data_IF_531783792449
#
_entry.id   IF_531783792449
#
_cell.length_a   1.000
_cell.length_b   1.000
_cell.length_c   1.000
_cell.angle_alpha   90.00
_cell.angle_beta   90.00
_cell.angle_gamma   90.00
#
_symmetry.space_group_name_H-M   'P 1'
#
loop_
_entity.id
_entity.type
_entity.pdbx_description
1 polymer ?
#
# COMPACT_ATOMS: atom_id res chain seq x y z
N UNK A 1 -1.33 -12.17 18.77
CA UNK A 1 -1.36 -11.52 18.18
C UNK A 1 -0.86 -12.35 16.81
N UNK A 2 -1.91 -11.99 15.84
CA UNK A 2 -1.62 -12.93 14.87
C UNK A 2 -0.28 -12.08 13.91
N UNK A 3 0.61 -13.00 13.39
CA UNK A 3 2.05 -12.79 12.49
C UNK A 3 1.44 -12.22 11.31
N UNK A 4 1.25 -10.60 10.89
CA UNK A 4 0.77 -10.20 9.44
C UNK A 4 2.25 -10.13 9.11
N UNK A 5 2.68 -11.27 8.11
CA UNK A 5 3.41 -11.09 7.39
C UNK A 5 2.79 -11.56 5.88
N UNK A 6 2.25 -10.64 5.38
CA UNK A 6 2.63 -9.88 3.79
C UNK A 6 4.11 -10.41 3.51
N UNK A 7 4.60 -11.41 2.54
CA UNK A 7 6.20 -11.57 2.93
C UNK A 7 6.78 -10.39 1.85
N UNK A 8 7.87 -9.45 2.49
CA UNK A 8 7.88 -8.95 1.22
C UNK A 8 8.90 -9.31 0.13
N UNK A 9 8.94 -9.20 -1.24
CA UNK A 9 9.82 -9.79 -2.06
C UNK A 9 11.49 -9.21 -2.07
N UNK A 10 12.07 -9.81 -1.11
CA UNK A 10 13.95 -8.95 -0.80
C UNK A 10 14.55 -8.63 -2.30
N UNK A 11 14.07 -8.86 -3.29
CA UNK A 11 14.75 -8.65 -4.91
C UNK A 11 14.31 -6.96 -5.61
N UNK A 12 12.58 -6.78 -4.63
CA UNK A 12 12.01 -5.29 -4.90
C UNK A 12 12.78 -4.69 -4.34
N UNK A 13 12.73 -4.62 -2.86
CA UNK A 13 13.07 -3.56 -1.36
C UNK A 13 14.44 -3.28 -1.64
N UNK A 14 15.61 -4.24 -2.27
CA UNK A 14 17.22 -3.84 -2.17
C UNK A 14 17.28 -2.22 -3.24
N UNK A 15 16.46 -2.44 -4.33
CA UNK A 15 16.46 -1.58 -5.28
C UNK A 15 15.51 -0.51 -4.96
N UNK A 16 14.79 0.02 -4.04
CA UNK A 16 14.12 1.25 -3.36
C UNK A 16 15.18 2.05 -2.51
N UNK A 17 15.15 3.00 -3.12
CA UNK A 17 15.53 4.11 -1.99
C UNK A 17 15.00 4.10 -0.94
N UNK A 18 15.87 4.31 0.11
CA UNK A 18 15.67 4.10 1.52
C UNK A 18 14.26 4.74 2.13
N UNK A 19 13.49 5.44 1.97
CA UNK A 19 12.02 6.22 2.27
C UNK A 19 11.27 4.73 1.21
N UNK A 20 11.44 4.64 0.14
CA UNK A 20 10.60 4.32 -0.56
C UNK A 20 10.20 2.59 -0.35
N UNK A 21 11.50 1.84 0.44
CA UNK A 21 11.71 0.60 0.94
C UNK A 21 11.03 0.54 2.07
N UNK A 22 10.92 2.08 3.24
CA UNK A 22 10.51 1.93 4.27
C UNK A 22 9.06 2.07 4.00
N UNK A 23 8.39 2.62 3.07
CA UNK A 23 7.10 3.09 2.71
C UNK A 23 6.14 1.80 2.01
N UNK A 24 7.36 1.01 1.56
CA UNK A 24 6.70 -0.32 1.19
C UNK A 24 6.60 -1.16 2.13
N UNK A 25 7.24 -1.55 2.67
CA UNK A 25 7.15 -2.21 3.83
C UNK A 25 6.28 -2.20 5.19
N UNK A 26 6.36 -1.18 5.17
CA UNK A 26 4.70 -0.49 5.75
C UNK A 26 3.23 -0.51 5.41
N UNK A 27 3.56 -0.48 4.28
CA UNK A 27 2.27 -0.66 2.98
C UNK A 27 1.81 -2.59 3.24
N UNK A 28 2.95 -3.43 2.82
CA UNK A 28 3.25 -4.47 2.91
C UNK A 28 2.31 -5.04 4.35
N UNK A 29 2.96 -4.24 5.70
CA UNK A 29 2.45 -4.41 6.99
C UNK A 29 1.20 -4.59 7.11
N UNK A 30 0.42 -3.13 6.29
CA UNK A 30 -0.62 -3.20 6.73
C UNK A 30 -1.78 -3.12 6.12
N UNK A 31 -1.34 -4.54 4.89
CA UNK A 31 -2.41 -4.81 3.94
C UNK A 31 -2.72 -6.24 4.27
N UNK A 32 -3.79 -6.44 3.78
CA UNK A 32 -5.07 -7.10 3.98
C UNK A 32 -4.44 -8.69 3.93
N UNK A 33 -4.45 -9.76 5.17
CA UNK A 33 -3.56 -11.19 4.71
C UNK A 33 -4.66 -11.63 4.12
N UNK A 34 -5.91 -11.54 4.16
CA UNK A 34 -7.01 -12.53 2.95
C UNK A 34 -7.94 -11.07 2.75
N UNK A 35 -8.79 -11.98 1.66
CA UNK A 35 -9.50 -11.40 1.50
C UNK A 35 -11.02 -10.41 2.36
N UNK A 36 -11.23 -9.65 2.40
CA UNK A 36 -12.13 -9.13 3.60
C UNK A 36 -13.40 -8.49 2.57
N UNK A 37 -14.77 -8.39 3.41
CA UNK A 37 -15.62 -6.85 3.04
C UNK A 37 -15.41 -6.18 4.04
N UNK A 38 -14.99 -4.65 3.67
CA UNK A 38 -14.97 -3.32 4.47
C UNK A 38 -16.34 -3.43 4.83
N UNK A 39 -16.79 -2.94 5.84
CA UNK A 39 -18.30 -2.95 6.20
C UNK A 39 -18.48 -1.30 6.20
N UNK A 40 -17.45 -0.18 6.20
CA UNK A 40 -17.35 1.10 6.86
C UNK A 40 -17.91 1.37 5.17
N UNK A 41 -16.82 1.26 4.28
CA UNK A 41 -16.61 1.45 2.19
C UNK A 41 -17.60 0.91 1.86
N UNK A 42 -18.18 -0.11 2.44
CA UNK A 42 -18.85 -1.21 1.41
C UNK A 42 -18.40 -1.63 0.34
N UNK A 43 -17.30 -2.02 0.54
CA UNK A 43 -15.81 -2.41 -0.71
C UNK A 43 -15.88 -4.10 -0.52
N UNK A 44 -15.31 -4.69 -1.54
CA UNK A 44 -14.13 -5.79 -1.12
C UNK A 44 -12.70 -5.49 -1.20
N UNK A 45 -12.22 -6.06 -0.48
CA UNK A 45 -10.61 -5.87 0.13
C UNK A 45 -10.12 -6.90 -0.46
N UNK A 46 -9.52 -6.78 -1.41
CA UNK A 46 -8.65 -8.46 -2.12
C UNK A 46 -7.54 -8.05 -0.58
N UNK A 47 -6.69 -9.54 -0.60
CA UNK A 47 -5.30 -9.58 -0.14
C UNK A 47 -4.76 -8.73 -0.91
N UNK A 48 -3.67 -8.32 0.21
CA UNK A 48 -2.52 -7.42 -0.43
C UNK A 48 -2.98 -6.02 -0.39
N UNK A 49 -4.34 -5.74 -0.03
CA UNK A 49 -5.00 -4.71 -0.38
C UNK A 49 -5.20 -3.81 1.12
N UNK A 50 -5.48 -2.57 1.20
CA UNK A 50 -5.72 -1.46 2.36
C UNK A 50 -6.36 -0.49 1.97
N UNK A 51 -7.56 -0.16 2.51
CA UNK A 51 -8.40 1.35 2.64
C UNK A 51 -7.33 2.54 3.68
N UNK A 52 -6.68 3.28 2.95
CA UNK A 52 -5.91 4.32 3.56
C UNK A 52 -6.52 6.03 3.11
N UNK A 53 -5.92 6.61 3.57
CA UNK A 53 -5.24 8.28 3.27
C UNK A 53 -3.77 8.77 3.16
N UNK A 54 -3.42 9.41 2.95
CA UNK A 54 -2.08 9.91 2.48
C UNK A 54 -2.03 10.66 3.69
N UNK A 55 -2.98 11.01 4.09
CA UNK A 55 -3.25 12.01 5.58
C UNK A 55 -3.06 10.79 6.56
N UNK A 56 -3.30 9.40 6.80
CA UNK A 56 -3.57 8.12 7.82
C UNK A 56 -2.17 7.75 7.45
N UNK A 57 -1.22 7.46 6.27
CA UNK A 57 0.01 6.99 5.97
C UNK A 57 0.90 7.88 6.31
N UNK A 58 0.88 9.13 6.20
CA UNK A 58 2.01 10.38 6.43
C UNK A 58 2.18 9.94 7.98
N UNK A 59 0.66 10.16 8.92
CA UNK A 59 1.02 10.22 10.51
C UNK A 59 1.17 8.65 10.64
N UNK A 60 1.58 7.45 10.04
CA UNK A 60 1.82 6.16 10.40
C UNK A 60 3.25 6.03 10.15
N UNK A 61 3.64 6.53 9.13
CA UNK A 61 5.08 6.51 8.98
C UNK A 61 6.00 7.70 9.47
N UNK A 62 5.74 8.83 9.99
CA UNK A 62 5.92 9.75 10.52
C UNK A 62 6.54 10.88 9.06
N UNK A 63 5.96 10.89 8.40
CA UNK A 63 6.55 11.74 7.43
C UNK A 63 5.43 13.13 6.95
N UNK A 64 5.98 14.03 6.29
CA UNK A 64 5.04 14.92 5.73
C UNK A 64 4.25 14.35 4.87
N UNK A 65 3.22 15.10 4.68
CA UNK A 65 2.29 15.04 3.30
C UNK A 65 2.34 15.01 2.13
N UNK A 66 3.47 15.85 2.08
CA UNK A 66 4.09 15.97 0.19
C UNK A 66 5.29 15.07 0.36
N UNK A 67 5.82 14.67 1.17
CA UNK A 67 7.01 13.71 1.40
C UNK A 67 6.19 11.90 1.15
N UNK A 68 5.12 11.61 1.79
CA UNK A 68 4.25 10.49 2.12
C UNK A 68 3.79 10.66 0.09
N UNK A 69 3.33 11.67 0.02
CA UNK A 69 2.95 11.61 -1.79
C UNK A 69 3.46 11.26 -2.81
N UNK A 70 4.30 11.86 -2.85
CA UNK A 70 5.45 11.78 -3.88
C UNK A 70 6.19 10.39 -3.60
N UNK A 71 6.33 9.58 -2.36
CA UNK A 71 7.25 8.45 -2.38
C UNK A 71 5.95 7.32 -2.78
N UNK A 72 4.24 7.96 -2.80
CA UNK A 72 3.55 6.76 -3.04
C UNK A 72 3.43 7.04 -4.65
N UNK A 73 3.45 8.47 -5.05
CA UNK A 73 3.74 8.29 -6.64
C UNK A 73 4.53 7.75 -7.43
N UNK A 74 6.16 7.30 -6.69
CA UNK A 74 6.98 6.68 -6.80
C UNK A 74 6.89 4.86 -7.07
N UNK A 75 6.40 4.75 -6.07
CA UNK A 75 5.63 3.63 -5.85
C UNK A 75 4.62 2.92 -6.94
N UNK A 76 4.00 3.57 -7.37
CA UNK A 76 2.88 3.53 -8.27
C UNK A 76 3.67 3.41 -9.73
N UNK A 77 4.63 4.11 -9.94
CA UNK A 77 5.37 4.61 -11.41
C UNK A 77 5.90 3.04 -11.41
N UNK A 78 6.50 2.45 -10.27
CA UNK A 78 7.28 1.54 -10.19
C UNK A 78 6.43 0.19 -10.37
N UNK A 79 5.26 0.34 -10.58
CA UNK A 79 4.31 -0.81 -10.63
C UNK A 79 4.52 -1.57 -9.70
N UNK A 80 4.58 -1.45 -8.09
CA UNK A 80 4.96 -2.06 -6.71
C UNK A 80 3.18 -2.19 -6.31
N UNK A 81 2.51 -0.99 -6.40
CA UNK A 81 1.51 -0.59 -5.60
C UNK A 81 0.79 -0.02 -6.78
N UNK A 82 -1.19 -0.12 -6.72
CA UNK A 82 -2.02 0.57 -7.20
C UNK A 82 -2.58 1.15 -6.27
N UNK A 83 -2.89 2.24 -6.71
CA UNK A 83 -4.24 3.17 -5.89
C UNK A 83 -5.79 3.45 -6.65
N UNK A 84 -6.29 3.23 -6.01
CA UNK A 84 -7.51 3.55 -6.68
C UNK A 84 -8.45 4.45 -5.77
N UNK A 85 -9.07 5.17 -5.88
CA UNK A 85 -9.63 6.07 -5.16
C UNK A 85 -11.54 5.65 -4.36
N UNK A 86 -11.70 5.75 -3.55
CA UNK A 86 -12.90 5.24 -3.17
C UNK A 86 -14.01 6.11 -2.72
N UNK A 87 -14.97 6.14 -3.56
CA UNK A 87 -16.22 7.28 -3.64
C UNK A 87 -16.77 7.26 -2.26
N UNK A 88 -16.37 8.30 -1.79
CA UNK A 88 -17.06 8.88 -0.46
C UNK A 88 -18.22 9.63 -0.50
N UNK A 89 -19.29 10.07 -1.76
CA UNK A 89 -19.45 10.72 -2.08
C UNK A 89 -19.08 12.74 -1.60
N UNK A 90 -18.08 12.62 -1.32
CA UNK A 90 -16.72 13.93 -1.70
C UNK A 90 -16.62 14.15 -3.13
N UNK A 91 -16.17 15.61 -3.48
CA UNK A 91 -15.77 16.20 -4.44
C UNK A 91 -14.21 15.84 -4.80
N UNK A 92 -13.68 15.63 -3.41
CA UNK A 92 -12.05 15.26 -3.85
C UNK A 92 -12.34 14.01 -3.18
N UNK A 93 -11.49 12.52 -3.53
CA UNK A 93 -11.56 11.67 -2.99
C UNK A 93 -10.35 11.67 -1.81
N UNK A 94 -10.98 11.33 -0.69
CA UNK A 94 -10.01 11.55 0.74
C UNK A 94 -9.43 10.00 0.95
N UNK A 95 -9.99 8.59 0.12
CA UNK A 95 -9.62 7.40 0.61
C UNK A 95 -9.26 6.75 -0.16
N UNK A 96 -8.45 5.85 -0.30
CA UNK A 96 -7.88 4.91 -1.40
C UNK A 96 -7.87 3.78 -1.26
N UNK A 97 -8.38 2.81 -1.84
CA UNK A 97 -7.66 1.62 -2.15
C UNK A 97 -6.26 1.32 -2.56
N UNK A 98 -5.84 0.43 -1.76
CA UNK A 98 -4.05 0.68 -2.23
C UNK A 98 -4.19 -0.85 -2.17
N UNK A 99 -4.00 -1.83 -3.15
CA UNK A 99 -3.06 -2.72 -3.54
C UNK A 99 -1.75 -2.80 -3.56
N UNK A 100 -1.50 -3.63 -2.87
CA UNK A 100 0.03 -4.16 -2.87
C UNK A 100 0.38 -5.08 -3.92
N UNK A 101 1.22 -5.31 -5.09
CA UNK A 101 1.04 -6.12 -5.65
C UNK A 101 2.40 -6.68 -4.81
N UNK A 102 2.08 -9.06 -4.87
CA UNK A 102 3.09 -9.84 -4.66
C UNK A 102 3.74 -9.77 -5.63
N UNK A 103 5.15 -9.39 -6.29
CA UNK A 103 6.43 -9.40 -7.22
C UNK A 103 6.93 -10.44 -7.33
N UNK A 104 6.59 -11.62 -7.80
CA UNK A 104 6.89 -12.65 -8.24
C UNK A 104 8.50 -12.59 -8.97
N UNK A 105 9.58 -13.33 -7.68
CA UNK A 105 10.87 -13.09 -8.41
C UNK A 105 10.83 -14.27 -9.57
N UNK A 106 11.21 -13.88 -10.74
CA UNK A 106 11.35 -14.48 -11.84
C UNK A 106 12.31 -16.34 -10.67
N UNK A 107 11.07 -17.31 -11.19
CA UNK A 107 11.90 -18.16 -11.27
C UNK A 107 12.91 -18.37 -12.12
N UNK A 108 13.78 -18.38 -11.15
CA UNK A 108 14.80 -19.27 -12.51
C UNK A 108 15.10 -20.69 -13.05
N UNK A 109 14.42 -20.38 -13.96
CA UNK A 109 14.59 -22.05 -15.31
C UNK A 109 15.83 -22.24 -15.90
#
# INVERSE_FOLDING_TARGET
MQKHTFSVPYSVVEKLPAKERFLYYELCRLAAPRNYFDTEFKISVPKGGLISSTRRLSNIIDYSYSLTSELIDNLVEKKLIEMTPIDTGSKVPTFFMIQVFEVYAPSHS
#
